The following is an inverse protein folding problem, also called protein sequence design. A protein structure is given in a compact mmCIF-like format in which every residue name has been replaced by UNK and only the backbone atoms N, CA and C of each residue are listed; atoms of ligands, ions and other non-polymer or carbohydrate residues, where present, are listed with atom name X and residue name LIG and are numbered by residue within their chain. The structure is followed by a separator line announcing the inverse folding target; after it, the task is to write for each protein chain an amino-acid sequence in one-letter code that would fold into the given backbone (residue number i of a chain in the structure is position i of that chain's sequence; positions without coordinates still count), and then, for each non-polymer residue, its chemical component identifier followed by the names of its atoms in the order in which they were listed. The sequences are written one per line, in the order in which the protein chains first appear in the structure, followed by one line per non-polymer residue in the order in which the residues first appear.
data_IF_712730982770
#
_entry.id   IF_712730982770
#
_cell.length_a   1.000
_cell.length_b   1.000
_cell.length_c   1.000
_cell.angle_alpha   90.00
_cell.angle_beta   90.00
_cell.angle_gamma   90.00
#
_symmetry.space_group_name_H-M   'P 1'
#
loop_
_entity.id
_entity.type
_entity.pdbx_description
1 polymer ?
#
# COMPACT_ATOMS: atom_id res chain seq x y z
N UNK A 1 26.07 -12.18 39.45
CA UNK A 1 25.59 -12.20 37.98
C UNK A 1 26.63 -11.34 37.32
N UNK A 2 27.43 -11.59 36.38
CA UNK A 2 28.48 -10.82 35.93
C UNK A 2 27.93 -9.75 34.65
N UNK A 3 28.69 -8.51 34.65
CA UNK A 3 27.73 -7.39 33.81
C UNK A 3 27.60 -7.80 32.19
N UNK A 4 28.90 -8.30 31.58
CA UNK A 4 28.06 -8.75 30.42
C UNK A 4 26.82 -9.54 29.93
N UNK A 5 26.59 -10.31 31.31
CA UNK A 5 25.39 -11.73 31.17
C UNK A 5 24.29 -10.66 31.31
N UNK A 6 24.26 -9.62 32.31
CA UNK A 6 23.22 -8.92 32.02
C UNK A 6 22.61 -7.88 31.14
N UNK A 7 23.95 -7.51 30.34
CA UNK A 7 23.60 -6.59 29.61
C UNK A 7 23.15 -8.12 28.07
N UNK A 8 23.65 -9.00 27.71
CA UNK A 8 23.32 -10.08 27.15
C UNK A 8 21.49 -10.08 27.24
N UNK A 9 21.59 -10.48 28.46
CA UNK A 9 20.00 -10.57 28.48
C UNK A 9 19.27 -9.08 28.69
N UNK A 10 19.73 -8.11 28.65
CA UNK A 10 18.70 -7.03 28.18
C UNK A 10 18.46 -7.38 26.64
N UNK A 11 19.63 -7.32 26.12
CA UNK A 11 19.37 -7.88 24.28
C UNK A 11 18.35 -8.30 23.81
N UNK A 12 18.29 -9.64 24.55
CA UNK A 12 17.62 -11.06 23.90
C UNK A 12 15.85 -10.62 24.55
N UNK A 13 15.86 -9.53 25.80
CA UNK A 13 14.64 -9.46 26.34
C UNK A 13 14.11 -8.16 25.03
N UNK A 14 15.18 -7.31 25.02
CA UNK A 14 14.19 -6.44 23.86
C UNK A 14 14.26 -6.72 22.18
N UNK A 15 15.12 -7.56 21.81
CA UNK A 15 14.81 -8.45 20.72
C UNK A 15 13.03 -9.15 20.59
N UNK A 16 13.12 -9.91 21.85
CA UNK A 16 11.59 -10.83 22.11
C UNK A 16 10.71 -9.78 22.14
N UNK A 17 10.69 -8.50 23.07
CA UNK A 17 9.72 -7.42 22.64
C UNK A 17 9.46 -7.29 21.46
N UNK A 18 10.05 -6.80 20.65
CA UNK A 18 10.81 -6.04 19.24
C UNK A 18 9.61 -7.28 18.54
N UNK A 19 10.34 -8.25 18.35
CA UNK A 19 9.41 -9.91 17.48
C UNK A 19 7.86 -9.82 18.23
N UNK A 20 7.93 -9.49 19.38
CA UNK A 20 6.32 -9.43 20.37
C UNK A 20 5.56 -8.35 19.28
N UNK A 21 5.83 -7.24 19.37
CA UNK A 21 5.22 -6.28 18.38
C UNK A 21 5.43 -6.22 17.17
N UNK A 22 6.13 -6.66 16.15
CA UNK A 22 6.03 -7.07 14.72
C UNK A 22 4.88 -8.27 14.80
N UNK A 23 4.69 -8.98 15.86
CA UNK A 23 3.85 -10.12 15.19
C UNK A 23 2.29 -9.57 15.90
N UNK A 24 2.32 -8.99 16.89
CA UNK A 24 0.91 -8.14 17.44
C UNK A 24 0.40 -7.22 16.02
N UNK A 25 1.43 -6.38 15.74
CA UNK A 25 0.57 -5.39 14.57
C UNK A 25 0.51 -6.42 13.11
N UNK A 26 1.00 -6.82 13.11
CA UNK A 26 1.40 -8.22 11.51
C UNK A 26 -0.42 -8.94 11.76
N UNK A 27 -0.85 -9.17 13.42
CA UNK A 27 -1.75 -10.60 13.42
C UNK A 27 -3.42 -10.05 12.98
N UNK A 28 -3.46 -8.55 12.77
CA UNK A 28 -4.80 -7.83 13.13
C UNK A 28 -5.12 -8.46 11.36
N UNK A 29 -3.97 -8.27 10.42
CA UNK A 29 -4.32 -8.32 9.26
C UNK A 29 -4.75 -10.09 8.69
N UNK A 30 -4.26 -10.13 9.43
CA UNK A 30 -4.65 -12.13 9.21
C UNK A 30 -5.66 -12.48 10.21
N UNK A 31 -6.22 -12.10 11.32
CA UNK A 31 -7.37 -12.25 12.01
C UNK A 31 -8.56 -11.65 10.80
N UNK A 32 -8.54 -10.34 10.13
CA UNK A 32 -9.19 -10.20 9.50
C UNK A 32 -9.81 -10.93 8.12
N UNK A 33 -8.75 -11.08 7.41
CA UNK A 33 -8.54 -12.15 6.68
C UNK A 33 -9.13 -13.72 6.62
N UNK A 34 -9.13 -13.97 7.95
CA UNK A 34 -9.39 -15.81 8.59
C UNK A 34 -10.79 -15.29 8.53
N UNK A 35 -11.05 -13.98 9.39
CA UNK A 35 -12.93 -14.00 9.51
C UNK A 35 -14.00 -13.75 8.21
N UNK A 36 -12.73 -13.11 6.99
CA UNK A 36 -13.91 -12.83 6.35
C UNK A 36 -14.16 -14.04 5.35
N UNK A 37 -13.02 -15.37 5.22
CA UNK A 37 -13.18 -16.88 4.55
C UNK A 37 -13.96 -17.54 5.58
N UNK A 38 -14.31 -17.33 6.84
CA UNK A 38 -14.80 -17.88 7.89
C UNK A 38 -16.55 -17.30 7.20
N UNK A 39 -16.99 -16.03 7.30
CA UNK A 39 -18.47 -15.24 6.93
C UNK A 39 -18.56 -16.21 5.34
N UNK A 40 -17.40 -16.22 4.85
CA UNK A 40 -17.67 -16.60 3.00
C UNK A 40 -18.14 -18.69 3.31
N UNK A 41 -17.10 -19.08 4.08
CA UNK A 41 -17.85 -20.39 3.82
C UNK A 41 -18.96 -20.48 4.81
N UNK A 42 -19.48 -20.13 5.69
CA UNK A 42 -20.91 -19.96 5.97
C UNK A 42 -21.78 -19.62 4.91
N UNK A 43 -21.66 -19.02 3.60
CA UNK A 43 -22.28 -17.93 2.79
C UNK A 43 -23.00 -16.67 3.65
N UNK A 44 -22.29 -16.29 4.65
CA UNK A 44 -23.24 -15.00 4.97
C UNK A 44 -21.99 -13.58 4.28
N UNK A 45 -22.79 -14.06 2.78
CA UNK A 45 -22.01 -12.69 2.00
C UNK A 45 -22.16 -11.50 2.58
N UNK A 46 -23.03 -11.29 3.28
CA UNK A 46 -23.18 -9.72 4.09
C UNK A 46 -22.03 -9.60 5.17
N UNK A 47 -22.19 -10.29 5.84
CA UNK A 47 -21.10 -10.71 7.02
C UNK A 47 -19.41 -10.19 5.94
N UNK A 48 -19.13 -11.03 5.15
CA UNK A 48 -17.96 -10.92 4.06
C UNK A 48 -17.86 -9.75 3.71
N UNK A 49 -18.53 -9.17 3.01
CA UNK A 49 -18.85 -7.51 3.00
C UNK A 49 -18.67 -6.43 3.73
N UNK A 50 -19.03 -6.79 4.84
CA UNK A 50 -18.51 -6.02 5.56
C UNK A 50 -17.45 -5.73 6.13
N UNK A 51 -16.27 -6.90 5.83
CA UNK A 51 -14.51 -6.51 6.31
C UNK A 51 -14.49 -5.88 4.65
N UNK A 52 -15.01 -5.41 3.60
CA UNK A 52 -14.50 -4.81 2.78
C UNK A 52 -14.16 -3.34 3.53
N UNK A 53 -13.21 -2.82 2.58
CA UNK A 53 -13.05 -0.93 3.19
C UNK A 53 -14.10 -0.68 1.96
N UNK A 54 -14.48 0.67 2.17
CA UNK A 54 -15.32 1.89 1.71
C UNK A 54 -14.96 1.93 0.23
N UNK A 55 -13.88 1.85 0.30
CA UNK A 55 -13.44 2.14 -1.28
C UNK A 55 -13.66 0.82 -2.24
N UNK A 56 -13.33 -0.17 -1.48
CA UNK A 56 -14.13 -1.62 -2.18
C UNK A 56 -15.40 -2.02 -2.20
N UNK A 57 -16.38 -1.33 -1.62
CA UNK A 57 -17.77 -1.40 -1.27
C UNK A 57 -18.18 -0.56 -2.32
N UNK A 58 -17.72 0.76 -2.56
CA UNK A 58 -18.39 1.40 -3.59
C UNK A 58 -17.96 1.22 -5.13
N UNK A 59 -16.94 0.03 -5.20
CA UNK A 59 -17.48 -0.66 -6.94
C UNK A 59 -17.30 -2.38 -6.56
N UNK A 60 -17.68 -3.21 -5.76
CA UNK A 60 -18.14 -4.32 -5.45
C UNK A 60 -19.09 -4.61 -4.32
N UNK A 61 -20.50 -4.61 -4.87
CA UNK A 61 -21.98 -4.83 -4.10
C UNK A 61 -21.88 -6.24 -3.64
N UNK A 62 -22.27 -6.76 -3.00
CA UNK A 62 -22.75 -7.89 -2.23
C UNK A 62 -23.25 -9.19 -3.46
N UNK A 63 -23.41 -9.46 -4.39
CA UNK A 63 -23.75 -9.58 -5.08
C UNK A 63 -22.59 -9.94 -6.38
N UNK A 64 -21.77 -8.71 -6.49
CA UNK A 64 -20.37 -9.06 -7.68
C UNK A 64 -19.17 -9.50 -6.30
N UNK A 65 -19.31 -9.64 -5.12
CA UNK A 65 -18.76 -10.25 -4.62
C UNK A 65 -18.60 -12.18 -4.31
N UNK A 66 -19.99 -12.22 -4.34
CA UNK A 66 -20.77 -13.75 -4.61
C UNK A 66 -20.54 -14.19 -5.56
N UNK A 67 -20.37 -13.33 -6.95
CA UNK A 67 -20.36 -14.29 -8.47
C UNK A 67 -18.70 -13.96 -8.39
N UNK A 68 -17.63 -13.36 -7.81
CA UNK A 68 -16.67 -13.14 -7.63
C UNK A 68 -15.45 -14.53 -6.67
N UNK A 69 -16.56 -14.51 -6.05
CA UNK A 69 -15.95 -15.95 -4.95
C UNK A 69 -16.35 -17.40 -5.57
N UNK A 70 -17.53 -16.88 -6.03
CA UNK A 70 -18.02 -18.54 -6.68
C UNK A 70 -17.35 -19.00 -8.02
N UNK A 71 -16.84 -17.88 -8.66
CA UNK A 71 -16.24 -17.90 -9.87
C UNK A 71 -15.09 -18.61 -9.45
N UNK A 72 -13.93 -18.19 -8.61
CA UNK A 72 -12.65 -18.54 -8.23
C UNK A 72 -12.66 -19.84 -7.17
N UNK A 73 -13.72 -20.33 -6.77
CA UNK A 73 -13.79 -21.99 -6.30
C UNK A 73 -13.58 -21.20 -4.58
N UNK A 74 -13.62 -19.70 -4.11
CA UNK A 74 -13.20 -19.68 -2.95
C UNK A 74 -14.48 -19.75 -2.17
N UNK A 75 -15.64 -20.04 -2.24
CA UNK A 75 -16.96 -20.00 -1.49
C UNK A 75 -16.76 -21.62 -0.82
N UNK A 76 -16.05 -22.29 -1.61
CA UNK A 76 -15.37 -24.16 -0.82
C UNK A 76 -14.41 -23.70 0.16
N UNK A 77 -14.35 -22.53 0.97
CA UNK A 77 -13.20 -22.83 1.87
C UNK A 77 -13.23 -23.33 2.84
N UNK A 78 -11.77 -24.20 3.14
CA UNK A 78 -11.68 -25.28 3.94
C UNK A 78 -10.62 -24.35 4.86
N UNK A 79 -9.44 -24.03 4.74
CA UNK A 79 -8.43 -23.56 4.98
C UNK A 79 -7.54 -22.37 4.86
N UNK A 80 -6.85 -21.61 5.08
CA UNK A 80 -6.23 -20.61 4.83
C UNK A 80 -4.42 -20.85 4.88
N UNK A 81 -4.22 -20.73 4.68
CA UNK A 81 -2.36 -20.45 5.06
C UNK A 81 -1.55 -19.40 4.35
N UNK A 82 -1.27 -18.54 5.14
CA UNK A 82 -0.50 -16.99 4.88
C UNK A 82 1.09 -17.01 5.07
N UNK A 83 1.52 -17.23 4.13
CA UNK A 83 3.16 -17.04 4.14
C UNK A 83 3.64 -15.79 4.39
N UNK A 84 3.45 -14.76 3.90
CA UNK A 84 3.79 -13.46 3.58
C UNK A 84 3.21 -12.15 4.43
N UNK A 85 3.34 -11.97 5.19
CA UNK A 85 2.34 -10.63 6.18
C UNK A 85 3.40 -9.69 6.02
N UNK A 86 3.04 -8.07 5.39
CA UNK A 86 3.54 -6.99 5.74
C UNK A 86 3.10 -5.94 6.45
N UNK A 87 3.10 -5.15 7.67
CA UNK A 87 2.25 -3.89 7.43
C UNK A 87 3.37 -2.43 7.37
N UNK A 88 3.11 -1.44 7.13
CA UNK A 88 3.86 -0.62 7.13
C UNK A 88 3.05 0.58 7.44
N UNK A 89 3.43 1.79 7.18
CA UNK A 89 2.64 3.14 7.41
C UNK A 89 1.59 3.02 6.58
N UNK A 90 1.54 2.63 5.60
CA UNK A 90 0.66 2.60 4.23
C UNK A 90 -0.17 1.26 3.88
N UNK A 91 -0.87 0.15 5.32
CA UNK A 91 -0.92 -0.67 4.90
C UNK A 91 -0.85 -1.69 5.22
N UNK A 92 -1.41 -2.46 5.00
CA UNK A 92 -1.23 -4.32 5.19
C UNK A 92 -0.82 -4.70 3.77
N UNK A 93 -0.42 -5.65 3.81
CA UNK A 93 -0.22 -6.84 2.68
C UNK A 93 -0.29 -8.04 3.28
N UNK A 94 -1.03 -8.88 2.55
CA UNK A 94 -1.29 -10.57 3.09
C UNK A 94 -0.96 -11.51 1.89
N UNK A 95 -0.03 -12.35 1.46
CA UNK A 95 -0.18 -13.26 0.36
C UNK A 95 -0.06 -14.61 1.10
N UNK A 96 -0.94 -15.87 0.59
CA UNK A 96 -0.96 -17.31 1.08
C UNK A 96 -1.57 -17.78 -0.11
N UNK A 97 -2.60 -18.89 0.39
CA UNK A 97 -3.30 -19.89 -0.12
C UNK A 97 -4.49 -20.28 0.43
N UNK A 98 -5.74 -20.42 0.00
CA UNK A 98 -6.52 -20.99 0.06
C UNK A 98 -7.19 -22.59 -0.28
N UNK A 99 -6.79 -23.02 0.24
CA UNK A 99 -7.56 -24.52 0.34
C UNK A 99 -8.71 -24.91 0.01
N UNK A 100 -9.12 -25.54 -0.44
CA UNK A 100 -10.63 -26.23 -0.98
C UNK A 100 -10.89 -27.07 -0.77
N UNK A 101 -12.08 -26.88 -0.35
CA UNK A 101 -12.79 -28.87 -0.09
C UNK A 101 -12.89 -29.94 -0.95
N UNK A 102 -12.60 -29.08 -2.01
CA UNK A 102 -12.61 -30.22 -3.36
C UNK A 102 -11.05 -30.42 -3.33
N UNK A 103 -9.95 -30.08 -2.35
CA UNK A 103 -8.53 -30.25 -2.75
C UNK A 103 -7.43 -29.55 -2.99
N UNK A 104 -8.34 -28.61 -4.07
CA UNK A 104 -7.84 -27.30 -4.43
C UNK A 104 -6.89 -26.43 -3.90
N UNK A 105 -6.02 -25.86 -4.34
CA UNK A 105 -4.91 -24.86 -3.47
C UNK A 105 -4.84 -23.34 -4.35
N UNK A 106 -5.96 -22.60 -3.87
CA UNK A 106 -5.59 -21.00 -4.99
C UNK A 106 -4.78 -19.84 -4.08
N UNK A 107 -4.12 -19.66 -4.92
CA UNK A 107 -3.47 -18.67 -4.30
C UNK A 107 -3.44 -17.23 -4.43
N UNK A 108 -3.41 -16.28 -3.10
CA UNK A 108 -4.57 -15.09 -2.79
C UNK A 108 -3.62 -13.88 -2.26
N UNK A 109 -3.86 -13.08 -2.71
CA UNK A 109 -3.05 -11.29 -2.42
C UNK A 109 -3.91 -10.81 -1.76
N UNK A 110 -4.08 -10.65 -0.36
CA UNK A 110 -4.97 -9.10 0.19
C UNK A 110 -4.13 -7.92 0.43
N UNK A 111 -4.59 -7.06 0.12
CA UNK A 111 -4.05 -5.36 0.39
C UNK A 111 -4.63 -4.77 1.79
N UNK A 112 -4.81 -4.21 2.85
CA UNK A 112 -5.51 -3.45 3.89
C UNK A 112 -5.15 -2.20 4.05
N UNK A 113 -6.25 -1.41 4.68
CA UNK A 113 -5.85 -0.08 4.68
C UNK A 113 -7.14 -0.26 6.45
N UNK A 114 -6.54 0.55 6.77
CA UNK A 114 -6.74 1.05 8.27
C UNK A 114 -7.93 2.06 8.13
N UNK A 115 -9.39 1.59 8.53
CA UNK A 115 -10.32 2.41 8.21
C UNK A 115 -10.92 2.45 9.90
N UNK A 116 -11.13 3.45 10.74
CA UNK A 116 -11.61 4.11 12.14
C UNK A 116 -10.91 2.93 13.07
N UNK A 117 -9.36 2.89 12.69
CA UNK A 117 -8.95 1.82 13.78
C UNK A 117 -8.73 0.23 13.15
N UNK A 118 -9.63 -0.29 12.37
CA UNK A 118 -10.19 -1.36 11.73
C UNK A 118 -9.00 -2.00 10.64
N UNK A 119 -8.79 -2.82 10.43
CA UNK A 119 -7.96 -3.13 9.18
C UNK A 119 -9.31 -3.96 8.40
N UNK A 120 -9.30 -3.08 7.57
CA UNK A 120 -10.45 -3.51 6.46
C UNK A 120 -9.61 -3.84 4.66
N UNK A 121 -10.20 -4.69 4.08
CA UNK A 121 -9.52 -5.59 2.78
C UNK A 121 -9.96 -4.46 2.22
N UNK A 122 -8.59 -3.90 1.36
CA UNK A 122 -8.67 -2.63 -0.08
C UNK A 122 -8.69 -3.57 -1.08
N UNK A 123 -8.56 -4.63 -1.23
CA UNK A 123 -8.19 -5.48 -2.52
C UNK A 123 -8.08 -7.10 -2.29
N UNK A 124 -8.37 -7.49 -3.13
CA UNK A 124 -8.26 -9.11 -3.13
C UNK A 124 -8.11 -9.79 -4.62
N UNK A 125 -6.94 -9.94 -4.79
CA UNK A 125 -6.73 -11.01 -6.21
C UNK A 125 -6.29 -12.24 -5.75
N UNK A 126 -6.42 -13.01 -7.07
CA UNK A 126 -6.04 -14.36 -7.30
C UNK A 126 -4.59 -14.40 -8.46
N UNK A 127 -3.74 -14.57 -8.25
CA UNK A 127 -2.96 -14.88 -9.39
C UNK A 127 -3.59 -15.89 -10.19
N UNK A 128 -3.34 -15.51 -11.78
CA UNK A 128 -3.42 -16.57 -12.42
C UNK A 128 -2.53 -17.67 -12.30
N UNK A 129 -3.48 -19.13 -12.54
CA UNK A 129 -2.90 -20.34 -13.17
C UNK A 129 -2.64 -20.46 -14.64
N UNK A 130 -1.55 -21.44 -14.85
CA UNK A 130 -1.21 -21.78 -16.45
C UNK A 130 0.03 -21.39 -17.09
N UNK A 131 0.48 -21.49 -18.03
CA UNK A 131 1.68 -20.97 -18.35
C UNK A 131 1.25 -19.12 -18.58
N UNK A 132 2.11 -18.56 -17.08
CA UNK A 132 2.26 -17.66 -17.30
C UNK A 132 3.23 -16.83 -18.46
N UNK A 133 2.57 -15.89 -18.87
CA UNK A 133 3.26 -14.81 -18.92
C UNK A 133 2.91 -13.48 -18.75
N UNK A 134 3.35 -14.19 -16.92
CA UNK A 134 2.95 -13.00 -16.13
C UNK A 134 1.72 -12.84 -16.10
N UNK A 135 0.28 -13.21 -15.42
CA UNK A 135 -0.42 -12.33 -14.62
C UNK A 135 0.06 -10.74 -14.51
N UNK A 136 0.06 -9.75 -15.11
CA UNK A 136 0.83 -8.66 -15.05
C UNK A 136 0.36 -7.71 -14.27
N UNK A 137 0.87 -7.63 -12.86
CA UNK A 137 0.75 -6.52 -12.06
C UNK A 137 0.84 -4.87 -13.48
N UNK A 138 0.32 -4.34 -13.54
CA UNK A 138 -0.15 -3.36 -14.96
C UNK A 138 1.48 -3.15 -15.32
N UNK A 139 2.19 -2.76 -16.32
CA UNK A 139 3.11 -3.21 -16.76
C UNK A 139 3.96 -1.66 -15.83
N UNK A 140 4.55 -1.45 -15.45
CA UNK A 140 5.15 -0.11 -15.05
C UNK A 140 4.62 1.09 -16.41
N UNK A 141 4.45 2.03 -16.40
CA UNK A 141 4.73 3.15 -17.73
C UNK A 141 6.10 2.95 -18.08
N UNK A 142 6.21 3.37 -19.60
CA UNK A 142 7.80 3.84 -19.88
C UNK A 142 8.33 4.58 -19.24
N UNK A 143 9.31 5.06 -19.91
CA UNK A 143 10.56 5.83 -19.03
C UNK A 143 9.43 7.43 -18.97
N UNK A 144 8.56 7.51 -20.34
CA UNK A 144 8.16 9.26 -20.48
C UNK A 144 6.67 8.98 -19.59
N UNK A 145 6.21 8.14 -18.90
CA UNK A 145 4.83 7.60 -18.18
C UNK A 145 5.47 7.93 -16.36
N UNK A 146 6.48 7.34 -16.09
CA UNK A 146 7.30 7.29 -15.07
C UNK A 146 7.62 8.86 -14.41
N UNK A 147 7.97 9.57 -15.54
CA UNK A 147 9.04 10.76 -15.57
C UNK A 147 7.56 12.19 -15.70
N UNK A 148 6.15 11.67 -16.62
CA UNK A 148 4.92 12.04 -16.01
C UNK A 148 4.65 12.36 -14.60
N UNK A 149 4.60 10.99 -14.09
CA UNK A 149 3.82 10.41 -12.60
C UNK A 149 4.78 11.65 -11.65
N UNK A 150 5.77 10.89 -11.66
CA UNK A 150 6.77 11.93 -10.72
C UNK A 150 6.72 13.26 -10.73
N UNK A 151 6.74 14.14 -11.77
CA UNK A 151 6.56 15.62 -12.09
C UNK A 151 5.03 16.00 -11.60
N UNK A 152 4.04 15.30 -12.17
CA UNK A 152 2.67 15.49 -11.62
C UNK A 152 2.85 15.59 -9.97
N UNK A 153 2.88 14.51 -9.17
CA UNK A 153 3.03 14.50 -7.73
C UNK A 153 3.91 15.43 -7.49
N UNK A 154 5.19 16.19 -7.53
CA UNK A 154 6.17 16.99 -7.54
C UNK A 154 5.00 18.16 -7.62
N UNK A 155 4.31 18.63 -8.77
CA UNK A 155 3.46 19.61 -9.18
C UNK A 155 2.87 19.95 -7.68
N UNK A 156 1.49 18.79 -7.88
CA UNK A 156 0.73 18.95 -6.73
C UNK A 156 1.24 19.22 -5.12
N UNK A 157 2.29 18.30 -4.83
CA UNK A 157 2.57 18.36 -3.37
C UNK A 157 3.34 20.43 -3.41
N UNK A 158 4.21 20.85 -4.49
CA UNK A 158 4.43 22.23 -4.47
C UNK A 158 3.60 22.83 -4.58
N UNK A 159 1.98 22.72 -5.31
CA UNK A 159 1.39 23.45 -5.00
C UNK A 159 0.52 23.90 -3.76
N UNK A 160 0.31 22.37 -2.82
CA UNK A 160 -0.27 22.50 -1.50
C UNK A 160 0.85 23.31 -0.56
N UNK A 161 2.07 22.82 -1.10
CA UNK A 161 3.10 23.59 -0.33
C UNK A 161 3.10 25.66 -0.07
N UNK A 162 2.91 25.72 -1.53
CA UNK A 162 2.53 27.21 -1.21
C UNK A 162 1.06 28.16 -1.12
N UNK A 163 0.02 26.92 -0.49
CA UNK A 163 -1.09 27.27 -0.32
C UNK A 163 -1.28 26.74 1.22
N UNK A 164 0.13 26.05 2.00
CA UNK A 164 0.24 26.25 3.41
C UNK A 164 -1.11 25.19 3.99
N UNK A 165 -1.64 24.20 2.50
CA UNK A 165 -2.47 23.05 3.06
C UNK A 165 -2.19 22.12 2.02
N UNK A 166 -2.21 21.02 2.59
CA UNK A 166 -2.66 19.34 2.39
C UNK A 166 -3.68 18.85 1.09
N UNK A 167 -4.69 19.74 1.49
CA UNK A 167 -5.91 19.35 0.88
C UNK A 167 -5.90 19.26 -0.94
N UNK A 168 -5.23 20.09 -1.39
CA UNK A 168 -5.04 19.74 -3.17
C UNK A 168 -4.24 17.93 -3.14
N UNK A 169 -3.00 18.09 -2.45
CA UNK A 169 -2.41 16.88 -2.60
C UNK A 169 -2.75 15.86 -2.86
N UNK A 170 -3.25 15.95 -1.22
CA UNK A 170 -4.25 14.50 -0.71
C UNK A 170 -5.30 14.30 -1.56
N UNK A 171 -6.34 15.70 -2.44
CA UNK A 171 -6.89 14.89 -3.23
C UNK A 171 -6.61 13.67 -4.65
N UNK A 172 -5.55 14.24 -5.13
CA UNK A 172 -4.77 13.46 -6.15
C UNK A 172 -4.32 12.39 -5.70
N UNK A 173 -3.62 11.78 -4.35
CA UNK A 173 -3.48 10.68 -4.34
C UNK A 173 -4.01 9.52 -4.45
N UNK A 174 -3.92 8.22 -3.98
CA UNK A 174 -4.81 7.12 -4.60
C UNK A 174 -5.60 7.41 -3.28
N UNK A 175 -6.88 6.53 -3.46
CA UNK A 175 -7.96 6.06 -2.77
C UNK A 175 -7.40 5.66 -1.06
N UNK A 176 -6.59 4.68 -1.26
CA UNK A 176 -5.88 3.88 -0.26
C UNK A 176 -5.36 4.81 0.34
N UNK A 177 -4.46 5.64 0.10
CA UNK A 177 -3.63 6.67 0.78
C UNK A 177 -4.19 8.06 1.62
N UNK A 178 -5.64 8.51 0.73
CA UNK A 178 -6.51 9.23 1.27
C UNK A 178 -7.32 8.23 2.99
N UNK A 179 -7.90 6.87 2.49
CA UNK A 179 -8.54 6.94 3.37
C UNK A 179 -7.32 6.39 4.62
N UNK A 180 -6.38 6.79 4.90
CA UNK A 180 -5.28 6.22 6.01
C UNK A 180 -4.66 7.14 6.48
N UNK A 181 -4.68 8.67 5.90
CA UNK A 181 -4.14 10.03 5.99
C UNK A 181 -5.21 11.31 6.05
N UNK A 182 -5.51 12.00 6.95
CA UNK A 182 -6.50 12.82 6.73
C UNK A 182 -5.54 14.01 6.44
N UNK A 183 -6.14 15.68 6.22
CA UNK A 183 -5.15 16.58 5.57
C UNK A 183 -4.54 17.26 6.69
N UNK A 184 -4.89 17.03 7.80
CA UNK A 184 -4.29 17.52 9.23
C UNK A 184 -2.90 17.05 9.22
N UNK A 185 -3.16 15.28 9.16
CA UNK A 185 -1.68 14.84 9.58
C UNK A 185 -0.99 15.00 8.10
N UNK A 186 -1.20 14.96 6.92
CA UNK A 186 -0.58 15.63 5.87
C UNK A 186 0.06 17.05 6.23
N UNK A 187 -0.30 17.77 6.62
CA UNK A 187 -0.09 19.52 6.85
C UNK A 187 1.02 19.59 8.38
N UNK A 188 1.26 18.27 8.78
CA UNK A 188 1.91 18.27 10.07
C UNK A 188 3.33 17.59 9.48
N UNK A 189 3.00 16.37 8.63
CA UNK A 189 4.18 15.82 8.31
C UNK A 189 5.13 16.76 7.23
N UNK A 190 4.28 17.58 6.74
CA UNK A 190 5.39 18.38 5.96
C UNK A 190 5.20 19.55 6.13
N UNK A 191 4.83 20.15 7.47
CA UNK A 191 5.05 21.76 7.87
C UNK A 191 6.36 22.30 7.49
N UNK A 192 7.59 21.13 7.76
CA UNK A 192 8.83 21.65 7.37
C UNK A 192 8.87 23.04 6.12
N UNK A 193 7.56 22.21 5.05
CA UNK A 193 8.37 22.85 3.48
C UNK A 193 7.43 24.07 3.32
N UNK A 194 6.15 24.85 4.47
CA UNK A 194 5.56 26.26 4.03
C UNK A 194 6.01 27.23 4.33
N UNK A 195 7.25 27.14 5.48
CA UNK A 195 7.73 28.20 5.28
C UNK A 195 9.21 28.91 4.32
N UNK A 196 9.49 27.42 3.48
CA UNK A 196 10.38 27.95 1.98
C UNK A 196 9.47 28.23 0.93
N UNK A 197 10.07 30.22 1.17
CA UNK A 197 9.63 30.73 -0.40
C UNK A 197 10.65 30.51 -0.83
N UNK A 198 10.82 29.17 -1.69
CA UNK A 198 11.26 29.00 -2.98
C UNK A 198 10.24 28.82 -4.48
N UNK A 199 10.93 29.41 -5.38
CA UNK A 199 9.81 28.88 -6.42
C UNK A 199 9.94 27.69 -7.03
N UNK A 200 9.18 26.80 -6.77
CA UNK A 200 9.37 25.43 -7.02
C UNK A 200 8.84 25.46 -8.89
N UNK A 201 8.23 25.88 -8.95
CA UNK A 201 7.72 26.04 -10.64
C UNK A 201 9.37 25.81 -11.09
N UNK A 202 10.21 25.88 -11.02
CA UNK A 202 11.43 25.90 -11.47
C UNK A 202 11.51 24.26 -12.17
N UNK A 203 10.92 23.14 -11.05
CA UNK A 203 10.90 21.90 -11.11
C UNK A 203 9.83 21.37 -12.38
N UNK A 204 8.63 22.72 -12.84
CA UNK A 204 8.24 22.18 -13.87
C UNK A 204 8.66 21.79 -15.13
N UNK A 205 9.84 22.72 -14.99
CA UNK A 205 10.66 22.78 -16.64
C UNK A 205 12.26 21.96 -16.26
N UNK A 206 12.26 21.28 -15.36
CA UNK A 206 13.11 20.00 -15.26
C UNK A 206 12.58 18.45 -15.31
N UNK A 207 13.76 17.58 -16.06
CA UNK A 207 13.48 16.65 -15.79
C UNK A 207 14.48 15.77 -14.27
N UNK A 208 13.22 14.75 -13.99
CA UNK A 208 13.80 13.78 -12.87
C UNK A 208 14.98 13.18 -13.94
N UNK A 209 16.13 12.95 -12.77
CA UNK A 209 17.31 11.80 -12.90
C UNK A 209 16.57 10.62 -11.66
N UNK A 210 16.49 9.21 -12.34
CA UNK A 210 16.11 8.39 -11.97
C UNK A 210 17.72 7.61 -11.12
N UNK A 211 17.57 7.27 -10.16
CA UNK A 211 18.08 6.46 -9.74
C UNK A 211 18.56 5.03 -10.29
N UNK A 212 17.14 4.61 -10.47
CA UNK A 212 17.15 3.54 -11.43
C UNK A 212 15.80 3.53 -11.99
N UNK A 213 15.58 2.66 -13.24
CA UNK A 213 14.00 2.25 -13.97
C UNK A 213 13.11 1.73 -13.03
N UNK A 214 11.91 2.06 -12.82
CA UNK A 214 10.71 1.87 -11.90
C UNK A 214 10.50 0.42 -12.28
N UNK A 215 10.14 -0.31 -11.44
CA UNK A 215 9.72 -1.10 -11.65
C UNK A 215 8.43 -1.38 -10.18
N UNK A 216 7.70 -2.51 -10.74
CA UNK A 216 6.96 -3.06 -9.99
C UNK A 216 6.69 -4.02 -9.64
N UNK A 217 6.74 -4.12 -8.09
CA UNK A 217 6.48 -5.48 -6.99
C UNK A 217 5.55 -6.64 -6.93
N UNK A 218 5.85 -7.63 -6.45
CA UNK A 218 5.16 -8.50 -6.66
C UNK A 218 3.68 -8.21 -6.33
N UNK A 219 3.52 -7.19 -5.79
CA UNK A 219 2.10 -6.78 -4.37
C UNK A 219 1.48 -5.52 -5.62
N UNK A 220 1.99 -5.26 -6.72
CA UNK A 220 1.90 -4.31 -7.75
C UNK A 220 1.93 -3.27 -7.61
N UNK A 221 3.06 -2.55 -6.97
CA UNK A 221 3.23 -1.28 -6.38
C UNK A 221 4.65 -1.04 -7.05
N UNK A 222 4.52 -0.15 -8.21
CA UNK A 222 5.37 0.94 -8.66
C UNK A 222 6.12 1.54 -7.91
N UNK A 223 7.56 1.27 -7.55
CA UNK A 223 8.76 2.15 -6.62
C UNK A 223 9.52 2.91 -7.45
N UNK A 224 9.00 4.43 -7.88
CA UNK A 224 10.53 5.31 -8.47
C UNK A 224 11.11 6.32 -7.65
N UNK A 225 12.39 6.48 -7.58
CA UNK A 225 13.72 7.19 -6.81
C UNK A 225 14.44 8.16 -7.67
N UNK A 226 14.58 8.98 -7.39
CA UNK A 226 15.69 9.75 -7.84
C UNK A 226 16.38 11.09 -7.50
N UNK A 227 16.56 12.52 -8.32
CA UNK A 227 16.59 13.72 -7.96
C UNK A 227 16.36 14.48 -9.01
N UNK A 228 16.39 16.11 -8.72
CA UNK A 228 16.47 16.65 -9.42
C UNK A 228 17.33 17.79 -9.32
N UNK A 229 18.21 17.88 -10.15
CA UNK A 229 19.46 18.59 -10.63
C UNK A 229 18.95 20.23 -10.31
N UNK A 230 18.54 20.58 -9.04
CA UNK A 230 18.46 21.94 -8.85
C UNK A 230 19.51 22.82 -7.85
N UNK A 231 19.72 24.31 -8.12
CA UNK A 231 21.17 24.88 -7.68
C UNK A 231 20.18 25.71 -6.41
N UNK A 232 21.18 26.19 -5.20
CA UNK A 232 22.24 25.38 -4.53
C UNK A 232 22.23 23.96 -4.53
N UNK A 233 20.81 23.39 -3.66
CA UNK A 233 20.56 22.08 -3.29
C UNK A 233 20.08 21.06 -4.04
N UNK A 234 20.29 19.68 -4.07
CA UNK A 234 19.59 18.91 -4.98
C UNK A 234 17.41 18.66 -4.36
N UNK A 235 16.96 18.02 -5.09
CA UNK A 235 15.43 17.42 -4.65
C UNK A 235 15.43 16.40 -5.00
N UNK A 236 16.00 15.40 -4.03
CA UNK A 236 15.56 13.93 -4.00
C UNK A 236 14.15 13.59 -3.86
N UNK A 237 14.05 12.28 -4.23
CA UNK A 237 12.51 12.08 -4.05
C UNK A 237 12.60 10.18 -3.97
N UNK A 238 11.46 9.93 -3.36
CA UNK A 238 11.15 8.42 -3.53
C UNK A 238 9.73 8.25 -3.49
N UNK A 239 9.21 7.49 -4.59
CA UNK A 239 7.60 7.46 -4.38
C UNK A 239 6.94 6.09 -5.44
N UNK A 240 5.92 5.89 -4.34
CA UNK A 240 5.51 4.54 -4.60
C UNK A 240 3.91 4.79 -5.25
N UNK A 241 3.97 3.90 -6.69
CA UNK A 241 2.20 3.70 -6.96
C UNK A 241 1.81 3.10 -7.02
N UNK A 242 0.24 3.00 -7.02
CA UNK A 242 -1.08 1.54 -7.35
C UNK A 242 -1.69 2.02 -8.20
N UNK A 243 -1.65 1.21 -8.74
CA UNK A 243 -2.78 0.89 -10.21
C UNK A 243 -4.17 0.91 -9.90
N UNK A 244 -5.18 1.94 -9.93
CA UNK A 244 -6.25 2.32 -9.35
C UNK A 244 -7.12 1.74 -10.84
N UNK A 245 -6.86 0.78 -11.20
CA UNK A 245 -7.71 0.39 -12.69
C UNK A 245 -7.92 1.36 -13.98
N UNK A 246 -7.76 2.34 -13.68
CA UNK A 246 -7.34 3.50 -15.05
C UNK A 246 -6.32 4.25 -14.81
N UNK A 247 -5.47 4.16 -14.05
CA UNK A 247 -3.93 5.49 -14.14
C UNK A 247 -3.63 4.91 -12.61
N UNK A 248 -2.35 4.84 -12.44
CA UNK A 248 -1.41 5.13 -11.54
C UNK A 248 -1.44 6.00 -10.54
N UNK A 249 -1.01 5.98 -9.39
CA UNK A 249 -2.00 7.11 -8.46
C UNK A 249 -0.84 6.73 -6.94
N UNK A 250 -0.60 8.23 -6.34
CA UNK A 250 0.52 7.91 -5.53
C UNK A 250 0.49 7.25 -4.26
N UNK A 251 0.74 6.21 -3.94
CA UNK A 251 0.58 5.33 -2.92
C UNK A 251 1.30 6.06 -1.16
N UNK A 252 2.80 6.55 -1.63
CA UNK A 252 3.48 7.00 -0.74
C UNK A 252 4.60 8.14 -1.57
N UNK A 253 5.03 9.17 -0.43
CA UNK A 253 5.58 9.86 -1.07
C UNK A 253 6.70 10.39 0.16
N UNK A 254 7.66 10.71 -0.39
CA UNK A 254 9.16 10.90 0.07
C UNK A 254 9.76 11.54 -0.56
N UNK A 255 10.02 13.29 0.09
CA UNK A 255 10.85 14.30 -0.39
C UNK A 255 12.08 14.81 0.70
N UNK A 256 13.49 15.18 -0.03
CA UNK A 256 14.44 15.84 0.57
C UNK A 256 15.39 16.62 -0.50
N UNK A 257 15.27 17.72 0.48
CA UNK A 257 15.92 18.82 -0.42
C UNK A 257 17.51 19.04 0.39
N UNK A 258 18.68 18.71 -0.24
CA UNK A 258 20.13 18.54 0.37
C UNK A 258 21.07 19.45 -0.57
#
# INVERSE_FOLDING_TARGET
MKLWMKIILGIVAAIAILIGVIFYATSGITERADQFFAAVKTGDIHKAHGFLSEAFKKTTDEAALERYLRANALTDFAEANWGQREVNLNGGGLSGSIKTTSGGTVPIQLKFVKENGDWKIYSLMQPAAGLQTNAKAPAPPDEGGQVALVRQSIHDFFVSVSQKDMTHFRSTVSQLWQGQHDVAFLNDAFESFFPIEANWAVLDNKSPIFAQAGSVNENGVLTISGHYDTSPAKVYFEQEYIYEGLSWKLLAFNIQVK
#
